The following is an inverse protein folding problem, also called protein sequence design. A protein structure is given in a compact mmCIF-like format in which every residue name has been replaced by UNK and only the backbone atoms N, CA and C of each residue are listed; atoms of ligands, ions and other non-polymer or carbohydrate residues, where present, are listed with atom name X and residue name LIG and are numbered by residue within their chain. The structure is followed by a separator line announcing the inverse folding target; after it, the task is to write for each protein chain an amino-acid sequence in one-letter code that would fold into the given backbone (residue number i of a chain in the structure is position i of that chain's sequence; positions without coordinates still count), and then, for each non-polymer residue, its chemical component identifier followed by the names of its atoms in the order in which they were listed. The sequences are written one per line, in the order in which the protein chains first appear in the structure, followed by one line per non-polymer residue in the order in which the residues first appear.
data_IF_169709474364
#
_entry.id   IF_169709474364
#
_cell.length_a   1.000
_cell.length_b   1.000
_cell.length_c   1.000
_cell.angle_alpha   90.00
_cell.angle_beta   90.00
_cell.angle_gamma   90.00
#
_symmetry.space_group_name_H-M   'P 1'
#
loop_
_entity.id
_entity.type
_entity.pdbx_description
1 polymer ?
#
# COMPACT_ATOMS: atom_id res chain seq x y z
N UNK A 1 9.45 12.01 8.02
CA UNK A 1 8.44 13.26 8.07
C UNK A 1 7.49 12.66 6.39
N UNK A 2 6.36 12.74 6.85
CA UNK A 2 5.39 12.28 5.82
C UNK A 2 5.65 12.95 4.27
N UNK A 3 5.58 14.64 4.39
CA UNK A 3 6.31 15.28 3.42
C UNK A 3 7.50 15.62 3.42
N UNK A 4 8.27 15.25 3.59
CA UNK A 4 9.57 14.94 2.87
C UNK A 4 10.61 14.49 2.19
N UNK A 5 10.40 15.12 1.08
CA UNK A 5 11.23 15.08 -0.42
C UNK A 5 12.75 15.14 -0.40
N UNK A 6 12.94 16.06 0.72
CA UNK A 6 14.17 16.66 0.34
C UNK A 6 15.67 15.24 -0.58
N UNK A 7 15.39 13.93 -0.19
CA UNK A 7 15.84 12.54 -0.42
C UNK A 7 14.36 11.94 -1.09
N UNK A 8 13.50 12.24 -1.73
CA UNK A 8 12.81 11.54 -2.27
C UNK A 8 11.54 10.74 -1.39
N UNK A 9 11.72 9.32 -1.30
CA UNK A 9 10.77 8.94 -0.11
C UNK A 9 11.77 8.27 1.09
N UNK A 10 12.79 8.49 0.95
CA UNK A 10 13.97 7.80 1.86
C UNK A 10 13.24 7.84 3.47
N UNK A 11 12.64 8.99 3.92
CA UNK A 11 11.98 8.99 4.82
C UNK A 11 10.97 8.51 5.19
N UNK A 12 10.18 7.95 4.04
CA UNK A 12 8.87 7.32 4.71
C UNK A 12 9.37 5.92 4.45
N UNK A 13 9.97 5.57 3.69
CA UNK A 13 10.79 4.23 3.65
C UNK A 13 11.34 3.67 4.93
N UNK A 14 12.21 4.71 5.50
CA UNK A 14 12.83 4.20 6.53
C UNK A 14 11.64 4.61 7.61
N UNK A 15 10.68 5.13 8.05
CA UNK A 15 9.62 4.86 8.86
C UNK A 15 9.09 4.00 8.64
N UNK A 16 8.35 3.09 7.78
CA UNK A 16 7.20 2.78 7.06
C UNK A 16 7.71 1.05 6.77
N UNK A 17 8.98 0.98 6.81
CA UNK A 17 9.41 -0.17 6.10
C UNK A 17 9.43 -0.80 4.71
N UNK A 18 9.00 0.21 4.06
CA UNK A 18 8.28 0.19 2.20
C UNK A 18 7.71 1.55 1.44
N UNK A 19 7.19 1.17 0.27
CA UNK A 19 6.83 2.26 -0.38
C UNK A 19 5.32 2.52 0.48
N UNK A 20 5.02 4.04 0.33
CA UNK A 20 3.92 4.58 0.96
C UNK A 20 2.40 4.07 0.20
N UNK A 21 1.56 3.34 0.28
CA UNK A 21 0.51 3.70 -0.11
C UNK A 21 -1.07 4.12 0.70
N UNK A 22 -1.96 5.09 0.07
CA UNK A 22 -3.03 5.43 0.63
C UNK A 22 -4.00 4.63 -0.06
N UNK A 23 -4.50 3.59 0.74
CA UNK A 23 -5.44 2.90 0.19
C UNK A 23 -7.09 3.53 0.47
N UNK A 24 -7.25 4.43 1.15
CA UNK A 24 -8.18 5.53 1.29
C UNK A 24 -8.73 6.65 0.33
N UNK A 25 -7.37 6.47 -0.37
CA UNK A 25 -7.68 7.63 -1.05
C UNK A 25 -8.91 7.34 -2.59
N UNK A 26 -9.29 8.41 -2.78
CA UNK A 26 -9.96 8.10 -3.99
C UNK A 26 -9.44 7.53 -5.31
N UNK A 27 -10.25 6.92 -6.06
CA UNK A 27 -9.54 6.76 -7.48
C UNK A 27 -10.48 7.64 -8.11
N UNK A 28 -9.67 8.61 -8.93
CA UNK A 28 -10.65 9.55 -9.57
C UNK A 28 -11.18 8.93 -10.79
N UNK A 29 -10.86 8.08 -11.62
CA UNK A 29 -11.87 7.32 -12.60
C UNK A 29 -13.57 6.76 -11.99
N UNK A 30 -13.29 5.90 -11.04
CA UNK A 30 -14.22 5.30 -10.87
C UNK A 30 -14.82 5.86 -9.44
N UNK A 31 -14.48 6.52 -8.58
CA UNK A 31 -14.41 6.81 -7.39
C UNK A 31 -14.57 6.25 -6.21
N UNK A 32 -14.66 4.87 -6.52
CA UNK A 32 -14.00 4.26 -5.03
C UNK A 32 -12.96 4.36 -4.35
N UNK A 33 -12.48 4.53 -3.80
CA UNK A 33 -11.44 3.98 -3.00
C UNK A 33 -10.38 3.26 -3.55
N UNK A 34 -9.18 3.70 -3.46
CA UNK A 34 -8.05 2.22 -3.82
C UNK A 34 -8.41 1.33 -3.26
N UNK A 35 -8.34 0.58 -2.27
CA UNK A 35 -8.64 -0.61 -1.75
C UNK A 35 -10.00 -1.19 -2.05
N UNK A 36 -11.10 -0.35 -3.03
CA UNK A 36 -12.31 -1.36 -3.20
C UNK A 36 -11.94 -1.30 -4.62
N UNK A 37 -11.35 -0.35 -5.28
CA UNK A 37 -10.99 -0.58 -6.64
C UNK A 37 -10.26 -1.71 -7.04
N UNK A 38 -9.20 -1.91 -6.15
CA UNK A 38 -8.20 -2.95 -6.78
C UNK A 38 -8.85 -4.62 -5.80
N UNK A 39 -10.11 -4.20 -5.57
CA UNK A 39 -10.98 -5.42 -5.33
C UNK A 39 -11.28 -6.06 -6.17
N UNK A 40 -11.40 -5.84 -7.29
CA UNK A 40 -12.07 -5.87 -9.07
C UNK A 40 -11.12 -6.49 -9.75
N UNK A 41 -11.40 -7.67 -10.32
CA UNK A 41 -10.33 -8.09 -11.31
C UNK A 41 -10.89 -7.66 -12.63
N UNK A 42 -9.65 -7.35 -13.59
CA UNK A 42 -10.09 -6.73 -15.05
C UNK A 42 -10.92 -7.37 -15.83
N UNK A 43 -10.34 -8.13 -15.96
CA UNK A 43 -10.53 -9.07 -17.45
C UNK A 43 -12.10 -9.64 -17.03
N UNK A 44 -11.95 -10.48 -15.65
CA UNK A 44 -13.62 -11.07 -15.51
C UNK A 44 -14.53 -10.50 -14.59
N UNK A 45 -13.68 -9.17 -14.15
CA UNK A 45 -14.81 -8.77 -13.12
C UNK A 45 -14.95 -9.29 -11.83
N UNK A 46 -14.67 -10.76 -11.75
CA UNK A 46 -14.87 -11.21 -10.54
C UNK A 46 -14.26 -10.37 -9.52
N UNK A 47 -14.50 -10.16 -8.22
CA UNK A 47 -13.95 -9.74 -6.99
C UNK A 47 -12.93 -10.57 -6.61
N UNK A 48 -11.52 -9.98 -6.08
CA UNK A 48 -10.62 -10.58 -5.66
C UNK A 48 -10.69 -9.99 -4.45
N UNK A 49 -9.94 -10.63 -3.46
CA UNK A 49 -9.68 -10.63 -2.45
C UNK A 49 -8.47 -10.02 -1.90
N UNK A 50 -8.16 -9.24 -0.66
CA UNK A 50 -6.77 -8.72 -0.50
C UNK A 50 -6.17 -9.39 0.68
N UNK A 51 -5.02 -10.44 0.55
CA UNK A 51 -4.85 -11.40 1.58
C UNK A 51 -3.55 -10.26 2.66
N UNK A 52 -3.64 -10.45 3.81
CA UNK A 52 -2.54 -9.96 5.09
C UNK A 52 -1.18 -11.15 4.58
N UNK A 53 -0.21 -10.40 4.45
CA UNK A 53 0.93 -11.82 4.20
C UNK A 53 2.03 -10.85 5.65
N UNK A 54 1.56 -11.50 6.65
CA UNK A 54 3.03 -11.39 8.09
C UNK A 54 4.41 -11.76 7.40
N UNK A 55 4.91 -10.55 7.08
CA UNK A 55 6.34 -11.28 6.98
C UNK A 55 6.85 -10.90 8.43
N UNK A 56 7.11 -12.09 8.79
CA UNK A 56 7.69 -12.54 9.59
C UNK A 56 9.73 -11.66 9.59
N UNK A 57 9.93 -11.06 10.24
CA UNK A 57 11.06 -10.46 10.73
C UNK A 57 11.67 -11.65 11.75
N UNK A 58 12.70 -12.47 11.15
CA UNK A 58 13.34 -13.17 12.00
C UNK A 58 14.23 -12.57 13.10
N UNK A 59 13.77 -12.42 14.02
CA UNK A 59 14.68 -11.65 15.23
C UNK A 59 15.99 -12.15 15.29
N UNK A 60 16.69 -11.14 15.06
CA UNK A 60 18.04 -11.48 15.06
C UNK A 60 18.15 -11.03 16.91
N UNK A 61 18.32 -12.30 17.37
CA UNK A 61 18.40 -11.71 18.92
C UNK A 61 20.02 -11.96 19.34
N UNK A 62 20.22 -10.68 19.96
CA UNK A 62 21.82 -10.20 20.30
C UNK A 62 22.44 -11.23 20.71
#
# INVERSE_FOLDING_TARGET
MLLDYANDRAAQKQKYGGEMFIATFIEAGCGKTFLDFFQVERHTGAQKGIILISAGIAQVTP
#
